data_IF_829762846887
#
_entry.id   IF_829762846887
#
_cell.length_a   1.000
_cell.length_b   1.000
_cell.length_c   1.000
_cell.angle_alpha   90.00
_cell.angle_beta   90.00
_cell.angle_gamma   90.00
#
_symmetry.space_group_name_H-M   'P 1'
#
loop_
_entity.id
_entity.type
_entity.pdbx_description
1 polymer ?
#
# COMPACT_ATOMS: atom_id res chain seq x y z
N UNK A 1 16.66 -6.85 -21.47
CA UNK A 1 16.58 -5.40 -20.96
C UNK A 1 16.15 -6.12 -19.41
N UNK A 2 16.66 -5.45 -18.58
CA UNK A 2 15.29 -5.20 -17.14
C UNK A 2 14.08 -4.98 -17.65
N UNK A 3 13.12 -5.95 -16.61
CA UNK A 3 11.83 -5.08 -16.77
C UNK A 3 11.31 -3.92 -15.75
N UNK A 4 12.06 -3.58 -15.19
CA UNK A 4 12.17 -2.62 -13.87
C UNK A 4 13.70 -1.49 -14.44
N UNK A 5 13.16 -0.31 -14.10
CA UNK A 5 14.38 0.83 -13.96
C UNK A 5 14.27 1.35 -12.55
N UNK A 6 15.14 1.39 -11.63
CA UNK A 6 15.75 2.02 -10.30
C UNK A 6 16.23 3.39 -10.59
N UNK A 7 15.42 4.87 -10.45
CA UNK A 7 16.00 5.84 -10.14
C UNK A 7 16.16 6.55 -9.24
N UNK A 8 17.56 6.29 -8.75
CA UNK A 8 17.78 7.40 -7.71
C UNK A 8 18.10 8.99 -7.51
N UNK A 9 17.82 9.74 -6.55
CA UNK A 9 17.86 11.17 -6.58
C UNK A 9 18.08 11.64 -5.36
N UNK A 10 19.03 12.66 -5.10
CA UNK A 10 18.98 13.48 -4.11
C UNK A 10 18.18 14.70 -4.00
N UNK A 11 17.91 15.18 -2.84
CA UNK A 11 17.43 16.30 -2.41
C UNK A 11 18.22 17.65 -2.86
N UNK A 12 19.22 17.23 -2.78
CA UNK A 12 20.59 17.89 -2.94
C UNK A 12 21.87 17.15 -3.65
N UNK A 13 22.42 17.85 -4.44
CA UNK A 13 23.59 16.74 -5.03
C UNK A 13 25.05 17.49 -4.14
N UNK A 14 24.82 18.52 -3.68
CA UNK A 14 26.04 18.49 -2.90
C UNK A 14 25.74 18.80 -0.87
N UNK A 15 26.77 18.41 -0.55
CA UNK A 15 27.19 18.54 0.84
C UNK A 15 28.34 19.29 1.26
N UNK A 16 28.08 20.00 2.86
CA UNK A 16 29.18 20.79 2.77
C UNK A 16 30.31 19.91 3.47
N UNK A 17 32.07 20.42 2.87
CA UNK A 17 32.76 19.66 3.52
C UNK A 17 33.01 19.35 4.94
N UNK A 18 32.11 20.59 5.70
CA UNK A 18 32.35 20.84 7.69
C UNK A 18 30.76 20.11 7.87
N UNK A 19 30.99 19.64 8.78
CA UNK A 19 29.72 19.56 9.63
C UNK A 19 28.91 18.15 9.44
N UNK A 20 27.88 17.63 9.61
CA UNK A 20 26.97 17.01 8.88
C UNK A 20 26.33 17.61 8.17
N UNK A 21 25.96 16.25 6.73
CA UNK A 21 24.54 17.02 6.04
C UNK A 21 23.22 16.27 6.11
N UNK A 22 22.04 16.71 6.31
CA UNK A 22 21.07 15.67 5.93
C UNK A 22 20.40 16.03 4.59
N UNK A 23 20.15 15.25 4.06
CA UNK A 23 19.78 14.97 2.32
C UNK A 23 18.51 13.73 2.78
N UNK A 24 17.40 13.96 1.47
CA UNK A 24 16.35 13.06 1.26
C UNK A 24 16.82 12.50 -0.03
N UNK A 25 16.64 10.96 0.17
CA UNK A 25 17.23 10.14 -1.11
C UNK A 25 15.61 9.51 -1.84
N UNK A 26 15.41 10.03 -2.69
CA UNK A 26 14.66 9.32 -3.73
C UNK A 26 14.43 8.23 -4.13
N UNK A 27 14.29 7.14 -4.15
CA UNK A 27 14.00 5.81 -4.90
C UNK A 27 13.08 5.20 -5.37
N UNK A 28 13.11 5.63 -7.07
CA UNK A 28 11.77 4.89 -7.37
C UNK A 28 12.65 3.73 -8.36
N UNK A 29 11.14 2.95 -8.19
CA UNK A 29 11.01 1.66 -9.45
C UNK A 29 10.13 1.99 -10.27
N UNK A 30 10.23 1.63 -11.73
CA UNK A 30 9.03 1.99 -12.92
C UNK A 30 9.59 1.40 -13.82
N UNK A 31 8.31 0.68 -14.04
CA UNK A 31 8.49 -0.42 -15.42
C UNK A 31 9.34 0.41 -17.09
N UNK A 32 10.43 -0.38 -17.23
CA UNK A 32 11.42 0.45 -18.56
C UNK A 32 10.08 0.55 -19.60
N UNK A 33 8.96 -0.11 -19.77
CA UNK A 33 8.12 -0.20 -20.93
C UNK A 33 6.93 -0.63 -20.49
N UNK A 34 6.01 0.71 -19.80
CA UNK A 34 4.66 0.62 -19.33
C UNK A 34 3.58 0.39 -20.75
N UNK A 35 4.06 0.54 -21.65
CA UNK A 35 3.41 0.19 -22.79
C UNK A 35 2.84 -1.64 -23.31
N UNK A 36 4.01 -2.15 -22.81
CA UNK A 36 3.69 -3.47 -22.70
C UNK A 36 2.92 -4.20 -22.19
N UNK A 37 2.04 -4.76 -22.82
CA UNK A 37 0.92 -5.33 -22.45
C UNK A 37 1.20 -7.12 -21.88
N UNK A 38 0.22 -7.19 -20.72
CA UNK A 38 1.05 -7.93 -19.67
C UNK A 38 -0.55 -8.26 -18.52
N UNK A 39 -0.85 -9.65 -18.68
CA UNK A 39 -1.89 -10.14 -17.56
C UNK A 39 -1.44 -10.97 -16.84
N UNK A 40 -1.28 -11.49 -15.69
CA UNK A 40 -0.38 -12.64 -14.84
C UNK A 40 -1.69 -13.56 -14.78
N UNK A 41 -1.41 -15.02 -14.86
CA UNK A 41 -2.43 -15.54 -14.30
C UNK A 41 -2.98 -16.03 -13.09
N UNK A 42 -3.52 -15.47 -12.38
CA UNK A 42 -4.32 -15.13 -11.26
C UNK A 42 -4.69 -16.85 -10.06
N UNK A 43 -4.43 -16.41 -9.34
CA UNK A 43 -4.62 -17.44 -7.82
C UNK A 43 -5.55 -16.89 -6.89
N UNK A 44 -6.86 -16.56 -7.10
CA UNK A 44 -7.96 -15.86 -6.27
C UNK A 44 -8.66 -16.48 -4.65
N UNK A 45 -8.69 -16.28 -3.30
CA UNK A 45 -9.21 -16.68 -2.58
C UNK A 45 -10.85 -15.94 -2.00
N UNK A 46 -11.97 -15.60 -2.34
CA UNK A 46 -12.27 -14.84 -1.56
C UNK A 46 -12.99 -15.78 -0.38
N UNK A 47 -12.73 -14.75 0.71
CA UNK A 47 -13.49 -14.67 1.75
C UNK A 47 -14.43 -13.70 1.87
N UNK A 48 -15.46 -14.06 2.25
CA UNK A 48 -16.94 -13.38 2.21
C UNK A 48 -17.56 -13.67 3.52
N UNK A 49 -17.75 -12.65 4.67
CA UNK A 49 -18.27 -12.60 5.42
C UNK A 49 -20.18 -13.02 5.15
N UNK A 50 -20.43 -13.72 6.15
CA UNK A 50 -21.86 -13.87 5.85
C UNK A 50 -22.37 -13.97 7.42
N UNK A 51 -22.16 -13.49 7.99
CA UNK A 51 -22.99 -12.94 9.91
C UNK A 51 -23.76 -12.15 9.11
N UNK A 52 -24.57 -11.73 10.67
CA UNK A 52 -25.95 -11.19 10.45
C UNK A 52 -25.85 -9.91 10.00
N UNK A 53 -24.73 -9.38 10.71
CA UNK A 53 -24.63 -7.70 9.78
C UNK A 53 -24.63 -7.57 8.21
N UNK A 54 -24.03 -8.53 7.27
CA UNK A 54 -24.42 -8.67 5.88
C UNK A 54 -25.86 -8.88 5.50
N UNK A 55 -26.48 -9.15 6.20
CA UNK A 55 -28.12 -9.45 5.76
C UNK A 55 -28.69 -7.95 4.71
N UNK A 56 -29.04 -8.65 3.76
CA UNK A 56 -29.89 -7.68 2.80
C UNK A 56 -28.46 -7.16 1.96
N UNK A 57 -28.72 -6.14 1.64
CA UNK A 57 -28.35 -5.42 0.05
C UNK A 57 -26.58 -5.46 -0.35
N UNK A 58 -26.08 -5.52 1.55
CA UNK A 58 -24.35 -5.77 1.45
C UNK A 58 -24.13 -7.13 0.73
N UNK A 59 -25.10 -8.61 1.42
CA UNK A 59 -24.52 -9.89 1.05
C UNK A 59 -24.68 -9.86 -0.68
N UNK A 60 -25.86 -9.01 -0.80
CA UNK A 60 -26.40 -9.88 -2.34
C UNK A 60 -25.40 -8.84 -3.35
N UNK A 61 -25.27 -7.61 -2.94
CA UNK A 61 -23.93 -6.60 -3.44
C UNK A 61 -22.51 -7.45 -3.79
N UNK A 62 -22.11 -8.81 -2.44
CA UNK A 62 -20.96 -9.35 -2.47
C UNK A 62 -21.06 -10.29 -3.09
N UNK A 63 -22.35 -10.96 -3.41
CA UNK A 63 -22.91 -12.23 -4.58
C UNK A 63 -22.86 -11.42 -5.93
N UNK A 64 -23.24 -10.22 -6.26
CA UNK A 64 -23.03 -9.89 -7.70
C UNK A 64 -22.01 -9.56 -7.80
N UNK A 65 -21.26 -8.83 -7.06
CA UNK A 65 -19.83 -8.15 -7.37
C UNK A 65 -18.37 -9.64 -7.73
N UNK A 66 -19.16 -10.87 -6.72
CA UNK A 66 -18.23 -12.44 -7.10
C UNK A 66 -18.68 -12.42 -8.44
N UNK A 67 -19.71 -13.00 -9.11
CA UNK A 67 -20.09 -12.98 -10.14
C UNK A 67 -19.54 -12.13 -11.27
N UNK A 68 -19.63 -11.48 -11.16
CA UNK A 68 -19.19 -10.74 -11.99
C UNK A 68 -17.05 -10.90 -12.31
N UNK A 69 -16.93 -10.79 -10.99
CA UNK A 69 -15.48 -11.68 -10.86
C UNK A 69 -15.26 -12.57 -11.50
N UNK A 70 -15.90 -13.74 -11.31
CA UNK A 70 -16.11 -15.32 -12.14
C UNK A 70 -16.00 -14.73 -13.20
N UNK A 71 -16.87 -14.32 -13.49
CA UNK A 71 -16.75 -13.60 -15.53
C UNK A 71 -15.85 -12.89 -16.15
N UNK A 72 -15.11 -12.34 -15.00
CA UNK A 72 -13.88 -11.42 -15.65
C UNK A 72 -12.33 -12.27 -15.67
N UNK A 73 -12.60 -13.24 -15.51
CA UNK A 73 -11.21 -14.81 -14.98
C UNK A 73 -11.48 -15.35 -15.96
N UNK A 74 -10.08 -15.62 -16.59
CA UNK A 74 -9.58 -16.61 -17.10
C UNK A 74 -9.82 -17.72 -16.80
N UNK A 75 -9.94 -19.22 -17.94
CA UNK A 75 -10.22 -20.25 -17.73
C UNK A 75 -8.75 -20.81 -17.07
N UNK A 76 -7.64 -20.35 -17.26
CA UNK A 76 -6.24 -20.49 -16.48
C UNK A 76 -6.12 -19.96 -15.19
N UNK A 77 -7.04 -18.96 -14.74
CA UNK A 77 -7.05 -18.31 -12.92
C UNK A 77 -7.62 -19.38 -12.61
N UNK A 78 -7.21 -19.46 -10.98
CA UNK A 78 -8.33 -20.26 -9.97
C UNK A 78 -8.37 -19.30 -9.19
N UNK A 79 -9.79 -19.68 -8.63
CA UNK A 79 -10.61 -19.41 -7.27
C UNK A 79 -11.18 -20.24 -6.13
N UNK A 80 -10.75 -20.22 -5.25
CA UNK A 80 -11.19 -20.75 -3.98
C UNK A 80 -12.82 -19.59 -2.99
N UNK A 81 -13.75 -19.75 -3.21
CA UNK A 81 -14.78 -19.18 -2.19
C UNK A 81 -14.62 -19.84 -0.58
N UNK A 82 -14.24 -19.26 0.57
CA UNK A 82 -14.39 -18.94 1.99
C UNK A 82 -15.41 -18.14 2.26
N UNK A 83 -16.97 -18.80 2.44
CA UNK A 83 -17.81 -18.31 3.93
C UNK A 83 -17.44 -18.65 5.11
N UNK A 84 -17.70 -17.16 5.93
CA UNK A 84 -17.44 -17.40 7.24
C UNK A 84 -18.40 -16.22 7.68
N UNK A 85 -18.77 -16.97 9.09
CA UNK A 85 -19.59 -16.69 10.11
C UNK A 85 -18.99 -16.60 11.38
N UNK A 86 -19.65 -16.88 12.76
CA UNK A 86 -18.89 -18.35 13.69
C UNK A 86 -18.72 -18.87 13.36
N UNK A 87 -18.87 -20.01 12.33
CA UNK A 87 -18.18 -21.20 11.54
C UNK A 87 -17.58 -20.45 10.18
N UNK A 88 -16.61 -21.44 9.87
CA UNK A 88 -15.54 -21.19 8.59
C UNK A 88 -16.35 -22.12 7.72
N UNK A 89 -16.68 -21.75 6.29
CA UNK A 89 -16.32 -23.37 5.46
C UNK A 89 -15.71 -22.92 3.84
N UNK A 90 -15.45 -24.11 3.21
CA UNK A 90 -15.36 -23.89 2.12
C UNK A 90 -16.78 -24.16 1.40
N UNK A 91 -17.11 -22.45 0.66
CA UNK A 91 -18.45 -22.78 -0.40
C UNK A 91 -18.02 -23.31 -1.70
N UNK A 92 -16.87 -22.86 -2.46
CA UNK A 92 -16.13 -23.62 -3.26
C UNK A 92 -14.58 -23.66 -2.82
N UNK A 93 -14.19 -25.23 -3.29
CA UNK A 93 -12.30 -25.56 -2.74
C UNK A 93 -11.74 -24.44 -4.27
N UNK A 94 -10.31 -24.52 -3.72
CA UNK A 94 -9.42 -24.11 -4.67
C UNK A 94 -9.80 -24.63 -6.46
N UNK A 95 -10.05 -24.32 -7.00
CA UNK A 95 -9.83 -24.66 -8.54
C UNK A 95 -9.89 -23.48 -10.00
N UNK A 96 -9.09 -24.81 -11.18
CA UNK A 96 -9.36 -23.64 -12.10
C UNK A 96 -11.21 -23.56 -12.62
N UNK A 97 -10.88 -22.15 -13.62
CA UNK A 97 -12.56 -21.77 -13.74
C UNK A 97 -13.30 -22.94 -14.84
N UNK A 98 -13.29 -23.70 -14.91
CA UNK A 98 -14.34 -24.70 -16.06
C UNK A 98 -15.23 -24.59 -15.44
N UNK A 99 -15.97 -24.65 -14.51
CA UNK A 99 -17.52 -24.73 -14.50
C UNK A 99 -17.69 -23.47 -13.71
N UNK A 100 -17.82 -22.36 -13.79
CA UNK A 100 -17.91 -21.12 -13.44
C UNK A 100 -19.68 -21.01 -12.98
N UNK A 101 -20.67 -21.60 -13.79
CA UNK A 101 -22.16 -22.45 -13.28
C UNK A 101 -21.75 -22.83 -11.75
N UNK A 102 -21.36 -23.64 -11.39
CA UNK A 102 -21.17 -24.51 -10.59
C UNK A 102 -20.90 -23.78 -9.59
N UNK A 103 -19.80 -22.74 -9.49
CA UNK A 103 -18.77 -21.84 -8.58
C UNK A 103 -20.11 -20.54 -8.14
N UNK A 104 -20.67 -20.20 -9.45
CA UNK A 104 -21.18 -18.99 -9.21
C UNK A 104 -22.65 -19.78 -7.66
N UNK A 105 -23.47 -20.80 -8.35
CA UNK A 105 -24.65 -21.46 -7.37
C UNK A 105 -24.44 -21.90 -6.25
N UNK A 106 -22.61 -22.22 -6.04
CA UNK A 106 -22.37 -21.91 -4.53
C UNK A 106 -22.27 -20.65 -4.31
N UNK A 107 -21.91 -19.81 -4.25
CA UNK A 107 -21.93 -18.42 -4.12
C UNK A 107 -23.39 -17.59 -3.98
N UNK A 108 -24.33 -18.20 -4.89
CA UNK A 108 -25.77 -17.98 -4.78
C UNK A 108 -26.18 -18.53 -3.57
N UNK A 109 -26.14 -19.29 -2.84
CA UNK A 109 -26.25 -20.25 -1.49
C UNK A 109 -25.81 -19.69 0.04
N UNK A 110 -25.01 -18.66 -0.29
CA UNK A 110 -24.34 -17.86 0.46
C UNK A 110 -25.59 -17.31 1.47
N UNK A 111 -26.10 -17.31 3.03
CA UNK A 111 -27.19 -16.98 3.81
C UNK A 111 -26.17 -15.88 5.03
N UNK A 112 -26.85 -14.53 5.01
CA UNK A 112 -26.44 -14.09 6.41
C UNK A 112 -26.84 -14.74 7.42
N UNK A 113 -25.90 -15.11 8.67
CA UNK A 113 -25.96 -15.78 10.16
C UNK A 113 -25.04 -15.94 10.93
N UNK A 114 -25.09 -15.70 12.08
CA UNK A 114 -24.15 -16.09 13.17
C UNK A 114 -23.03 -14.68 13.82
N UNK A 115 -22.23 -14.77 13.97
CA UNK A 115 -21.03 -13.78 14.93
C UNK A 115 -19.80 -14.19 13.70
N UNK A 116 -18.77 -13.44 13.97
CA UNK A 116 -17.77 -13.02 13.00
C UNK A 116 -16.81 -13.50 13.71
N UNK A 117 -15.67 -14.91 12.73
CA UNK A 117 -14.67 -15.35 13.36
C UNK A 117 -13.92 -15.17 12.01
N UNK A 118 -13.03 -13.66 12.47
CA UNK A 118 -12.25 -12.98 10.98
C UNK A 118 -10.74 -14.25 11.30
N UNK A 119 -9.99 -14.27 12.25
CA UNK A 119 -9.13 -15.45 12.41
C UNK A 119 -9.03 -16.82 11.67
N UNK A 120 -9.98 -17.37 12.38
CA UNK A 120 -10.47 -18.82 10.95
C UNK A 120 -10.68 -18.38 9.76
N UNK A 121 -11.26 -17.75 9.06
CA UNK A 121 -11.64 -17.03 7.87
C UNK A 121 -10.20 -17.00 6.91
N UNK A 122 -8.94 -16.25 7.38
CA UNK A 122 -7.79 -15.68 7.28
C UNK A 122 -7.35 -17.00 7.11
N UNK A 123 -7.19 -18.36 7.90
CA UNK A 123 -6.52 -19.22 7.98
C UNK A 123 -7.09 -20.55 6.95
N UNK A 124 -8.36 -20.27 6.65
CA UNK A 124 -9.29 -21.36 5.79
C UNK A 124 -8.88 -20.78 4.67
N UNK A 125 -8.99 -19.50 4.30
CA UNK A 125 -8.23 -18.59 3.10
C UNK A 125 -7.14 -18.95 2.61
N UNK A 126 -6.51 -18.92 3.62
CA UNK A 126 -4.84 -19.26 3.58
C UNK A 126 -4.60 -20.67 3.14
N UNK A 127 -5.22 -21.64 3.48
CA UNK A 127 -5.07 -23.21 3.38
C UNK A 127 -5.56 -23.17 1.36
N UNK A 128 -6.26 -22.79 1.33
CA UNK A 128 -7.20 -22.67 0.39
C UNK A 128 -6.20 -22.25 -1.19
N UNK A 129 -5.83 -21.10 -0.89
CA UNK A 129 -4.90 -20.28 -1.35
C UNK A 129 -3.69 -21.02 -1.81
N UNK A 130 -3.38 -21.85 -0.82
CA UNK A 130 -1.88 -22.73 -1.11
C UNK A 130 -2.18 -23.84 -1.83
N UNK A 131 -3.22 -24.10 -1.87
CA UNK A 131 -3.90 -25.33 -2.95
C UNK A 131 -3.13 -25.59 -4.33
N UNK A 132 -2.87 -24.14 -5.07
CA UNK A 132 -3.00 -23.80 -6.09
C UNK A 132 -1.75 -22.39 -6.60
N UNK A 133 -0.97 -22.73 -4.94
CA UNK A 133 -0.12 -21.95 -5.21
C UNK A 133 1.20 -21.33 -6.29
N UNK A 134 1.22 -20.40 -7.08
CA UNK A 134 2.35 -20.57 -7.92
C UNK A 134 3.39 -19.22 -7.34
N UNK A 135 4.67 -19.32 -8.22
CA UNK A 135 5.38 -18.10 -7.66
C UNK A 135 5.12 -17.38 -8.70
N UNK A 136 4.59 -18.06 -9.93
CA UNK A 136 4.27 -17.38 -11.49
C UNK A 136 2.81 -16.33 -11.40
N UNK A 137 2.47 -16.70 -10.73
CA UNK A 137 0.88 -16.75 -10.33
C UNK A 137 0.69 -15.13 -9.49
N UNK A 138 -0.19 -14.16 -9.67
CA UNK A 138 -0.33 -13.32 -8.33
C UNK A 138 -1.57 -14.10 -7.80
N UNK A 139 -1.03 -15.00 -6.13
CA UNK A 139 -1.90 -15.10 -5.52
C UNK A 139 -2.58 -14.45 -4.55
N UNK A 140 -3.58 -14.03 -4.72
CA UNK A 140 -4.24 -13.05 -4.31
C UNK A 140 -5.46 -13.54 -3.06
N UNK A 141 -5.97 -13.04 -1.60
CA UNK A 141 -7.03 -13.00 -1.12
C UNK A 141 -7.62 -12.13 -1.14
N UNK A 142 -8.79 -11.89 -1.30
CA UNK A 142 -9.92 -11.02 -1.19
C UNK A 142 -10.84 -11.40 0.04
N UNK A 143 -10.65 -10.31 1.49
CA UNK A 143 -11.46 -10.70 2.40
C UNK A 143 -12.05 -9.46 2.47
N UNK A 144 -13.78 -9.44 2.45
CA UNK A 144 -14.78 -9.09 2.51
C UNK A 144 -15.59 -8.90 4.00
N UNK A 145 -15.49 -7.66 4.85
CA UNK A 145 -16.88 -7.89 6.20
C UNK A 145 -17.19 -6.51 6.65
N UNK A 146 -18.36 -6.61 7.05
CA UNK A 146 -18.91 -5.12 7.45
C UNK A 146 -19.01 -5.25 8.75
N UNK A 147 -18.03 -5.94 9.89
CA UNK A 147 -18.18 -6.62 11.47
C UNK A 147 -16.98 -6.54 12.14
N UNK A 148 -16.79 -6.42 12.99
CA UNK A 148 -15.80 -6.63 14.22
C UNK A 148 -15.30 -8.64 14.29
N UNK A 149 -14.25 -8.58 14.98
CA UNK A 149 -13.96 -10.26 15.13
C UNK A 149 -14.75 -9.62 16.58
N UNK A 150 -15.49 -11.63 16.76
CA UNK A 150 -16.58 -10.98 17.63
C UNK A 150 -17.18 -12.68 17.86
N UNK A 151 -16.18 -13.77 17.62
CA UNK A 151 -16.24 -15.28 17.55
C UNK A 151 -14.90 -15.62 17.03
N UNK A 152 -14.36 -16.59 17.68
CA UNK A 152 -12.74 -17.64 17.69
C UNK A 152 -12.16 -16.86 18.43
N UNK A 153 -10.74 -16.51 17.65
CA UNK A 153 -9.95 -15.74 18.02
C UNK A 153 -9.91 -14.69 17.70
N UNK A 154 -10.36 -13.51 18.76
CA UNK A 154 -10.50 -12.24 18.62
C UNK A 154 -8.99 -11.29 18.99
N UNK A 155 -8.11 -11.40 19.41
CA UNK A 155 -7.09 -10.67 19.56
C UNK A 155 -6.32 -10.07 18.51
N UNK A 156 -6.42 -8.87 18.21
CA UNK A 156 -5.78 -8.33 16.73
C UNK A 156 -4.20 -8.72 16.62
N UNK A 157 -3.37 -9.03 17.71
CA UNK A 157 -2.08 -9.78 17.35
C UNK A 157 -1.96 -11.02 16.86
N UNK A 158 -2.56 -12.09 17.50
CA UNK A 158 -2.71 -13.55 16.40
C UNK A 158 -3.49 -12.91 15.35
N UNK A 159 -4.35 -12.53 14.97
CA UNK A 159 -5.19 -12.10 13.72
C UNK A 159 -4.45 -11.40 12.66
N UNK A 160 -3.24 -10.37 12.99
CA UNK A 160 -2.27 -10.06 11.98
C UNK A 160 -1.02 -11.20 11.76
N UNK A 161 -0.75 -11.80 12.70
CA UNK A 161 0.12 -12.91 12.80
C UNK A 161 -0.19 -13.67 11.66
N UNK A 162 -1.21 -13.75 11.25
CA UNK A 162 -1.68 -14.69 10.34
C UNK A 162 -1.57 -13.60 9.20
N UNK A 163 -1.95 -12.70 8.90
CA UNK A 163 -1.55 -11.57 7.49
C UNK A 163 -0.31 -11.75 7.08
N UNK A 164 0.61 -11.66 8.51
CA UNK A 164 2.19 -11.85 8.01
C UNK A 164 2.75 -13.10 7.70
N UNK A 165 2.13 -13.96 8.06
CA UNK A 165 1.95 -15.57 7.85
C UNK A 165 1.70 -15.71 5.93
N UNK A 166 0.58 -15.91 5.81
CA UNK A 166 -0.02 -15.34 4.25
C UNK A 166 1.48 -14.27 3.20
N UNK A 167 1.75 -13.43 3.76
CA UNK A 167 2.74 -12.58 3.02
C UNK A 167 3.95 -13.48 2.95
N UNK A 168 4.28 -14.00 3.77
CA UNK A 168 5.81 -14.66 3.95
C UNK A 168 5.85 -15.87 3.21
N UNK A 169 4.28 -16.16 3.01
CA UNK A 169 4.62 -17.37 1.69
C UNK A 169 3.51 -17.04 0.41
N UNK A 170 3.84 -16.10 0.07
CA UNK A 170 4.00 -15.61 -1.40
C UNK A 170 2.53 -14.91 -1.40
N UNK A 171 1.44 -15.24 -0.13
CA UNK A 171 0.09 -14.32 -0.74
C UNK A 171 -0.32 -13.03 -0.28
N UNK A 172 -0.62 -12.51 -0.95
CA UNK A 172 -1.09 -10.77 -1.08
C UNK A 172 -3.02 -11.13 -0.06
N UNK A 173 -3.09 -9.92 0.50
CA UNK A 173 -4.51 -10.25 1.28
C UNK A 173 -4.89 -8.26 1.13
N UNK A 174 -5.79 -8.13 0.38
CA UNK A 174 -6.78 -7.41 0.25
C UNK A 174 -7.85 -6.98 0.89
N UNK A 175 -8.02 -6.30 1.82
CA UNK A 175 -9.30 -6.37 2.22
C UNK A 175 -10.66 -4.85 1.99
N UNK A 176 -12.20 -5.40 1.93
CA UNK A 176 -12.59 -4.65 1.79
C UNK A 176 -13.86 -4.70 2.87
N UNK A 177 -14.00 -3.74 3.72
CA UNK A 177 -14.70 -2.89 5.14
C UNK A 177 -16.20 -2.12 4.34
N UNK A 178 -17.07 -2.64 4.07
CA UNK A 178 -18.33 -2.47 3.93
C UNK A 178 -18.72 -1.99 4.97
N UNK A 179 -19.71 -0.51 5.08
CA UNK A 179 -20.88 0.50 6.14
C UNK A 179 -19.06 1.11 7.39
N UNK A 180 -19.88 1.59 8.11
CA UNK A 180 -19.00 1.99 9.23
C UNK A 180 -19.01 1.31 10.49
N UNK A 181 -19.29 -0.16 10.86
CA UNK A 181 -19.36 -0.70 11.81
C UNK A 181 -18.16 -1.61 12.02
N UNK A 182 -17.34 -1.57 11.26
CA UNK A 182 -16.31 -2.74 11.20
C UNK A 182 -15.29 -2.35 11.58
N UNK A 183 -14.52 -3.15 12.26
CA UNK A 183 -12.85 -2.59 12.76
C UNK A 183 -11.96 -2.42 11.56
N UNK A 184 -12.19 -1.14 11.48
CA UNK A 184 -11.30 -0.58 10.43
C UNK A 184 -9.54 -0.63 10.60
N UNK A 185 -9.14 -0.69 12.07
CA UNK A 185 -7.74 -0.66 12.32
C UNK A 185 -7.12 -2.06 12.13
N UNK A 186 -8.33 -3.14 12.31
CA UNK A 186 -7.95 -4.15 12.42
C UNK A 186 -7.69 -4.76 10.68
N UNK A 187 -8.56 -4.49 10.05
CA UNK A 187 -9.12 -4.90 8.59
C UNK A 187 -7.90 -3.76 7.83
N UNK A 188 -7.40 -2.69 7.97
CA UNK A 188 -6.20 -1.93 7.81
C UNK A 188 -5.11 -2.08 7.89
N UNK A 189 -4.86 -3.32 8.99
CA UNK A 189 -3.35 -3.67 9.73
C UNK A 189 -3.43 -4.93 8.59
N UNK A 190 -4.77 -5.73 8.38
CA UNK A 190 -4.55 -6.99 7.42
C UNK A 190 -4.11 -6.55 6.34
N UNK A 191 -4.61 -5.63 5.77
CA UNK A 191 -4.31 -5.28 4.38
C UNK A 191 -3.15 -5.40 4.50
N UNK A 192 -2.28 -4.37 5.43
CA UNK A 192 -1.08 -3.55 5.51
C UNK A 192 0.15 -4.76 5.67
N UNK A 193 -0.29 -5.60 6.26
CA UNK A 193 0.66 -6.79 6.91
C UNK A 193 0.29 -7.87 5.54
N UNK A 194 -0.63 -7.91 4.99
CA UNK A 194 -0.60 -8.91 4.40
C UNK A 194 -0.09 -8.53 2.80
N UNK A 195 0.45 -7.37 2.81
CA UNK A 195 0.87 -6.91 1.22
C UNK A 195 -0.34 -6.77 0.73
N UNK A 196 -1.50 -6.01 0.68
CA UNK A 196 -2.91 -5.73 0.05
C UNK A 196 -2.91 -4.48 0.22
N UNK A 197 -4.29 -4.36 -0.26
CA UNK A 197 -4.92 -3.20 -0.34
C UNK A 197 -6.10 -2.97 0.84
N UNK A 198 -6.17 -1.57 1.31
CA UNK A 198 -7.82 -1.24 2.15
C UNK A 198 -8.50 -0.75 1.44
N UNK A 199 -9.61 -1.11 1.13
CA UNK A 199 -10.82 -0.63 0.83
C UNK A 199 -12.14 -0.01 1.24
N UNK A 200 -12.26 1.02 1.86
CA UNK A 200 -13.55 1.67 2.45
C UNK A 200 -14.70 1.26 1.68
N UNK A 201 -15.79 0.99 1.51
CA UNK A 201 -17.03 1.00 1.12
C UNK A 201 -17.82 1.46 2.12
N UNK A 202 -18.32 2.98 1.93
CA UNK A 202 -19.36 3.61 2.57
C UNK A 202 -21.16 2.56 2.18
N UNK A 203 -21.20 2.82 0.45
CA UNK A 203 -22.47 1.82 0.67
C UNK A 203 -22.19 0.42 -0.27
N UNK A 204 -22.76 -0.47 -0.20
CA UNK A 204 -22.75 -1.86 -0.72
C UNK A 204 -23.36 -1.54 -2.66
N UNK A 205 -23.48 -0.67 -2.85
CA UNK A 205 -23.79 -0.56 -4.23
C UNK A 205 -22.50 -0.20 -5.02
N UNK A 206 -21.36 0.25 -4.30
CA UNK A 206 -19.88 0.39 -4.56
C UNK A 206 -19.03 -0.91 -4.91
N UNK A 207 -19.65 -1.85 -4.19
CA UNK A 207 -18.79 -3.27 -3.90
C UNK A 207 -18.16 -3.23 -5.25
N UNK A 208 -19.17 -3.72 -6.04
CA UNK A 208 -18.71 -4.60 -7.95
C UNK A 208 -17.96 -3.36 -8.18
N UNK A 209 -17.53 -2.13 -8.15
CA UNK A 209 -16.78 -1.11 -9.30
C UNK A 209 -15.23 -1.67 -7.67
N UNK A 210 -15.02 -1.55 -7.15
CA UNK A 210 -14.07 -1.64 -5.90
C UNK A 210 -13.15 -2.78 -6.31
N UNK A 211 -13.79 -4.08 -6.56
CA UNK A 211 -13.82 -5.56 -6.88
C UNK A 211 -12.97 -5.63 -7.95
N UNK A 212 -13.62 -4.74 -8.97
CA UNK A 212 -13.07 -4.70 -10.26
C UNK A 212 -11.90 -4.25 -10.36
N UNK A 213 -12.05 -2.88 -9.90
CA UNK A 213 -10.97 -2.13 -9.46
C UNK A 213 -9.55 -3.01 -8.89
N UNK A 214 -9.72 -3.82 -7.71
CA UNK A 214 -8.85 -4.26 -7.45
C UNK A 214 -8.51 -5.47 -8.45
N UNK A 215 -9.17 -6.69 -8.60
CA UNK A 215 -8.91 -6.97 -10.13
C UNK A 215 -8.12 -6.59 -11.25
N UNK A 216 -8.40 -5.32 -11.43
CA UNK A 216 -7.39 -4.72 -12.10
C UNK A 216 -6.37 -4.66 -12.18
N UNK A 217 -5.74 -3.96 -10.83
CA UNK A 217 -4.77 -3.98 -9.89
C UNK A 217 -3.93 -5.46 -9.76
N UNK A 218 -4.43 -6.29 -9.79
CA UNK A 218 -3.99 -7.48 -9.67
C UNK A 218 -3.46 -7.78 -10.73
N UNK A 219 -4.44 -8.00 -12.35
CA UNK A 219 -4.08 -7.97 -13.52
C UNK A 219 -3.43 -7.09 -14.16
N UNK A 220 -3.06 -5.93 -13.52
CA UNK A 220 -1.63 -5.37 -13.86
C UNK A 220 -0.08 -5.92 -13.53
N UNK A 221 0.20 -6.27 -12.36
CA UNK A 221 0.94 -6.85 -11.62
C UNK A 221 2.29 -7.26 -12.95
N UNK A 222 3.26 -6.86 -12.89
CA UNK A 222 4.59 -7.26 -13.83
C UNK A 222 5.49 -8.21 -13.36
N UNK A 223 5.56 -7.57 -12.18
CA UNK A 223 6.79 -7.66 -10.84
C UNK A 223 6.44 -8.41 -9.44
N UNK A 224 6.92 -9.23 -9.01
CA UNK A 224 6.79 -9.32 -7.84
C UNK A 224 7.71 -9.35 -6.60
N UNK A 225 8.10 -9.38 -5.03
CA UNK A 225 8.86 -9.42 -4.13
C UNK A 225 9.76 -8.21 -4.47
N UNK A 226 9.29 -7.28 -4.95
CA UNK A 226 10.38 -6.14 -5.47
C UNK A 226 10.73 -5.62 -4.07
N UNK A 227 12.05 -5.48 -4.11
CA UNK A 227 12.60 -4.49 -3.08
C UNK A 227 13.62 -4.06 -3.35
N UNK A 228 14.14 -2.73 -2.77
CA UNK A 228 15.45 -1.65 -2.55
C UNK A 228 15.78 -2.13 -1.75
N UNK A 229 17.27 -2.79 -2.03
CA UNK A 229 18.44 -2.88 -1.27
C UNK A 229 19.29 -1.15 -0.57
N UNK A 230 19.89 -0.84 -0.05
CA UNK A 230 20.47 0.43 0.17
C UNK A 230 21.32 -0.20 1.04
N UNK A 231 22.85 0.20 0.52
CA UNK A 231 24.02 0.11 0.99
C UNK A 231 24.98 1.38 1.52
N UNK A 232 24.79 2.18 3.06
CA UNK A 232 25.70 3.21 3.13
C UNK A 232 27.17 2.28 2.74
N UNK A 233 27.77 3.62 2.70
CA UNK A 233 29.35 3.95 2.72
C UNK A 233 29.73 4.66 3.61
N UNK A 234 30.97 3.87 4.74
CA UNK A 234 31.67 4.96 5.06
C UNK A 234 30.48 4.93 6.57
N UNK A 235 30.28 6.58 7.08
CA UNK A 235 29.62 7.00 8.16
C UNK A 235 28.57 7.26 7.95
N UNK A 236 27.81 7.35 6.61
CA UNK A 236 26.19 7.27 6.12
C UNK A 236 25.59 6.50 7.16
N UNK A 237 24.77 7.43 7.38
CA UNK A 237 22.96 6.96 8.15
C UNK A 237 22.25 6.88 7.13
N UNK A 238 21.34 5.61 6.98
CA UNK A 238 20.10 5.53 6.53
C UNK A 238 19.06 5.66 7.15
N UNK A 239 17.85 6.34 7.28
CA UNK A 239 16.08 5.99 7.58
C UNK A 239 15.27 6.40 6.74
N UNK A 240 14.74 5.42 7.10
CA UNK A 240 12.94 5.55 6.51
C UNK A 240 12.49 6.58 7.18
N UNK A 241 11.77 7.25 6.44
CA UNK A 241 10.64 8.51 6.50
C UNK A 241 9.21 7.90 7.08
N UNK A 242 8.91 7.60 6.36
CA UNK A 242 7.34 6.74 6.72
C UNK A 242 6.94 4.89 6.70
N UNK A 243 6.22 4.75 7.30
CA UNK A 243 5.85 3.69 7.52
C UNK A 243 5.08 3.03 6.15
N UNK A 244 4.84 3.36 5.30
CA UNK A 244 4.33 2.55 4.60
C UNK A 244 4.59 1.42 3.45
N UNK A 245 6.08 1.85 3.49
CA UNK A 245 6.86 0.51 2.99
C UNK A 245 7.20 -0.29 4.21
N UNK A 246 6.98 -1.89 4.66
CA UNK A 246 7.80 -2.33 5.04
C UNK A 246 9.70 -1.97 5.11
N UNK A 247 10.24 -1.73 6.10
CA UNK A 247 11.56 -1.35 5.91
C UNK A 247 12.35 -2.32 6.97
N UNK A 248 13.60 -3.09 6.75
CA UNK A 248 14.37 -3.49 8.10
C UNK A 248 15.83 -3.46 7.76
N UNK A 249 16.95 -3.49 8.40
CA UNK A 249 17.77 -3.79 8.68
C UNK A 249 18.98 -4.92 8.62
N UNK A 250 19.60 -5.54 7.63
CA UNK A 250 19.97 -6.18 7.45
C UNK A 250 21.69 -6.70 7.45
N UNK A 251 22.28 -6.76 8.40
CA UNK A 251 23.68 -6.48 8.29
C UNK A 251 23.94 -4.66 8.34
N UNK A 252 24.53 -4.38 7.29
CA UNK A 252 24.79 -2.87 7.34
C UNK A 252 23.96 -2.30 6.07
N UNK A 253 23.22 -3.43 5.12
CA UNK A 253 21.98 -3.07 4.51
C UNK A 253 20.70 -2.46 4.41
N UNK A 254 20.18 -1.45 4.48
CA UNK A 254 18.37 -1.17 4.39
C UNK A 254 18.06 -1.67 3.26
N UNK A 255 16.61 -2.76 4.07
CA UNK A 255 15.91 -2.80 2.64
C UNK A 255 14.40 -2.31 2.91
N UNK A 256 14.01 -2.38 1.61
CA UNK A 256 12.62 -1.53 1.87
C UNK A 256 11.94 -2.45 0.32
N UNK A 257 10.88 -2.76 0.81
CA UNK A 257 10.03 -4.02 0.58
C UNK A 257 8.73 -2.97 -0.23
N UNK A 258 8.57 -3.18 -1.65
CA UNK A 258 7.67 -2.52 -2.17
C UNK A 258 6.65 -3.44 -2.48
N UNK A 259 6.78 -4.69 -2.47
CA UNK A 259 6.05 -5.85 -3.04
C UNK A 259 5.93 -6.18 -3.83
N UNK A 260 4.65 -5.68 -5.25
CA UNK A 260 4.12 -6.29 -6.25
C UNK A 260 3.86 -4.68 -7.01
N UNK A 261 4.76 -4.70 -8.20
CA UNK A 261 4.81 -3.35 -8.92
C UNK A 261 3.92 -3.33 -10.52
N UNK A 262 2.66 -2.38 -10.62
CA UNK A 262 2.16 -2.45 -11.46
C UNK A 262 2.90 -1.95 -13.02
N UNK A 263 2.30 -2.45 -14.26
CA UNK A 263 2.47 -1.95 -15.67
C UNK A 263 2.81 -0.38 -15.92
N UNK A 264 2.02 0.32 -15.16
CA UNK A 264 1.70 1.34 -15.55
C UNK A 264 2.04 2.57 -13.98
N UNK A 265 2.43 2.03 -13.15
CA UNK A 265 2.21 2.48 -11.53
C UNK A 265 3.85 2.45 -11.20
N UNK A 266 4.49 3.27 -11.37
CA UNK A 266 5.78 3.45 -10.74
C UNK A 266 5.71 3.52 -9.30
N UNK A 267 6.32 2.90 -8.71
CA UNK A 267 6.37 3.40 -6.38
C UNK A 267 7.51 3.55 -6.64
N UNK A 268 7.59 4.76 -5.82
CA UNK A 268 8.82 5.81 -4.55
C UNK A 268 8.70 5.04 -3.31
N UNK A 269 10.17 5.96 -2.49
CA UNK A 269 10.44 5.62 -1.51
C UNK A 269 11.26 6.88 -1.43
N UNK A 270 11.15 7.64 -0.41
CA UNK A 270 12.00 8.55 0.32
C UNK A 270 12.77 7.91 1.64
N UNK A 271 13.66 8.32 1.97
CA UNK A 271 14.80 8.22 2.81
C UNK A 271 15.49 8.84 3.43
N UNK A 272 15.82 9.36 4.77
CA UNK A 272 16.45 10.44 5.29
C UNK A 272 17.93 9.76 5.08
N UNK A 273 19.44 10.57 4.26
CA UNK A 273 20.55 10.28 4.85
C UNK A 273 21.06 11.42 5.80
N UNK A 274 22.14 11.00 6.54
CA UNK A 274 22.90 11.64 7.13
C UNK A 274 24.41 11.82 6.65
N UNK A 275 24.74 12.30 6.29
CA UNK A 275 26.39 12.18 5.48
C UNK A 275 27.12 13.04 6.71
N UNK A 276 28.37 12.40 6.80
CA UNK A 276 29.30 12.76 7.75
C UNK A 276 30.15 14.07 6.78
N UNK A 277 30.90 15.07 7.15
CA UNK A 277 31.83 15.73 6.45
C UNK A 277 32.84 14.64 5.81
N UNK A 278 33.53 15.50 4.88
CA UNK A 278 34.46 14.86 4.02
C UNK A 278 35.34 16.13 2.90
N UNK A 279 36.35 15.60 2.64
CA UNK A 279 37.55 16.42 1.58
C UNK A 279 36.56 16.83 0.50
N UNK A 280 36.60 18.03 -0.25
CA UNK A 280 36.29 17.92 -1.66
C UNK A 280 36.33 17.16 -2.28
N UNK A 281 35.15 16.66 -2.87
CA UNK A 281 35.26 15.94 -4.10
C UNK A 281 34.17 15.16 -4.38
N UNK A 282 33.89 14.37 -5.50
CA UNK A 282 32.52 13.14 -5.64
C UNK A 282 32.70 12.00 -4.67
N UNK A 283 31.86 11.85 -4.12
CA UNK A 283 31.88 10.56 -3.70
C UNK A 283 30.63 9.89 -3.56
N UNK A 284 30.27 8.32 -3.23
CA UNK A 284 28.92 7.50 -3.23
C UNK A 284 28.54 6.99 -1.92
N UNK A 285 28.02 8.18 -1.17
CA UNK A 285 28.23 8.00 -0.35
C UNK A 285 26.65 6.52 0.45
N UNK A 286 25.77 6.11 -0.59
CA UNK A 286 25.24 4.95 -0.50
C UNK A 286 25.01 4.30 -1.92
N UNK A 287 24.77 3.18 -2.46
CA UNK A 287 24.56 2.39 -3.61
C UNK A 287 22.84 2.02 -3.10
N UNK A 288 22.23 1.86 -4.31
CA UNK A 288 20.87 1.14 -4.41
C UNK A 288 20.72 0.14 -5.02
N UNK A 289 20.31 -1.14 -5.14
CA UNK A 289 19.99 -2.16 -5.52
C UNK A 289 18.27 -2.48 -5.51
N UNK A 290 17.68 -2.53 -7.03
CA UNK A 290 16.56 -2.99 -7.05
C UNK A 290 16.31 -4.49 -7.60
N UNK A 291 15.87 -5.04 -6.57
CA UNK A 291 15.47 -7.01 -6.49
C UNK A 291 14.24 -7.18 -6.69
N UNK A 292 13.82 -7.78 -7.43
CA UNK A 292 12.56 -8.20 -7.87
C UNK A 292 12.49 -9.86 -8.89
N UNK A 293 10.96 -10.46 -8.60
CA UNK A 293 10.91 -11.60 -9.84
C UNK A 293 9.89 -11.02 -11.44
N UNK A 294 10.49 -11.14 -12.33
CA UNK A 294 10.13 -10.90 -13.08
C UNK A 294 8.48 -11.69 -13.32
N UNK A 295 7.81 -11.19 -13.40
CA UNK A 295 6.10 -12.31 -14.21
C UNK A 295 6.10 -12.72 -15.49
N UNK A 296 6.61 -11.59 -16.24
CA UNK A 296 7.04 -12.04 -18.05
C UNK A 296 7.56 -13.05 -18.35
N UNK A 297 8.80 -13.29 -17.99
CA UNK A 297 9.41 -14.64 -18.52
C UNK A 297 10.10 -15.49 -16.96
N UNK A 298 9.47 -15.32 -15.97
CA UNK A 298 9.34 -16.03 -14.75
C UNK A 298 10.77 -16.28 -14.01
N UNK A 299 11.80 -14.83 -14.67
CA UNK A 299 13.30 -15.03 -13.89
C UNK A 299 12.86 -14.39 -12.53
N UNK A 300 13.53 -14.62 -11.54
CA UNK A 300 14.08 -14.85 -10.19
C UNK A 300 15.25 -13.77 -9.85
N UNK A 301 14.54 -12.81 -8.98
CA UNK A 301 15.89 -12.30 -8.23
C UNK A 301 16.64 -11.08 -9.39
N UNK A 302 15.59 -11.12 -10.51
CA UNK A 302 16.30 -10.02 -11.35
C UNK A 302 17.34 -8.38 -10.37
N UNK A 303 17.83 -7.86 -11.07
CA UNK A 303 18.71 -7.13 -10.12
C UNK A 303 19.16 -5.81 -11.15
N UNK A 304 18.77 -4.75 -10.84
CA UNK A 304 19.28 -3.60 -11.29
C UNK A 304 20.02 -2.28 -10.38
N UNK A 305 21.38 -1.94 -10.52
CA UNK A 305 21.90 -0.54 -9.52
C UNK A 305 21.64 0.29 -9.97
N UNK A 306 21.44 1.15 -8.64
CA UNK A 306 21.37 2.61 -8.77
C UNK A 306 22.55 3.03 -8.14
N UNK A 307 23.38 4.05 -9.10
CA UNK A 307 24.57 5.08 -8.28
C UNK A 307 23.92 6.05 -7.80
N UNK A 308 24.49 6.80 -6.70
CA UNK A 308 23.85 8.31 -5.85
C UNK A 308 25.50 8.87 -5.60
N UNK A 309 25.38 9.78 -6.24
CA UNK A 309 26.44 10.68 -6.36
C UNK A 309 26.25 11.99 -5.76
N UNK A 310 27.43 12.16 -4.70
CA UNK A 310 27.28 13.21 -3.67
C UNK A 310 28.54 14.23 -3.81
N UNK A 311 28.85 15.38 -4.25
CA UNK A 311 30.06 16.70 -4.69
C UNK A 311 30.70 16.89 -3.20
N UNK A 312 31.04 17.02 -2.39
CA UNK A 312 31.28 18.17 -1.28
C UNK A 312 32.17 19.30 -1.60
N UNK A 313 31.00 20.28 -0.91
CA UNK A 313 31.56 21.65 -0.98
C UNK A 313 32.01 22.90 -0.10
N UNK A 314 32.92 24.20 -0.60
CA UNK A 314 33.33 24.69 0.46
C UNK A 314 32.30 25.83 0.60
N UNK A 315 31.83 26.01 -0.14
CA UNK A 315 30.91 27.27 -0.75
C UNK A 315 29.48 26.59 -0.29
N UNK A 316 28.80 27.52 0.19
CA UNK A 316 27.34 27.37 0.71
C UNK A 316 26.78 27.95 -0.35
N UNK A 317 27.01 28.66 -1.57
CA UNK A 317 25.82 29.00 -3.18
C UNK A 317 25.94 27.70 -3.53
N UNK A 318 26.76 26.92 -3.61
CA UNK A 318 26.91 26.06 -4.54
C UNK A 318 25.50 24.68 -3.87
N UNK A 319 25.75 24.64 -2.92
CA UNK A 319 24.30 24.07 -2.09
C UNK A 319 22.94 24.51 -2.28
N UNK A 320 22.61 25.99 -2.48
CA UNK A 320 21.44 26.63 -2.73
C UNK A 320 21.26 26.61 -4.73
N UNK A 321 22.66 26.21 -5.31
CA UNK A 321 21.94 26.18 -6.94
C UNK A 321 21.83 24.23 -6.94
N UNK A 322 21.99 23.35 -5.91
CA UNK A 322 22.11 22.08 -6.16
C UNK A 322 20.89 21.58 -5.64
N UNK A 323 19.88 21.94 -5.15
CA UNK A 323 18.72 21.95 -4.85
C UNK A 323 17.95 21.40 -5.50
N UNK A 324 17.89 19.62 -5.42
CA UNK A 324 16.57 18.98 -6.56
C UNK A 324 14.95 19.38 -5.53
N UNK A 325 14.73 19.94 -6.18
CA UNK A 325 12.83 20.87 -6.01
C UNK A 325 11.95 19.23 -5.97
N UNK A 326 11.61 19.02 -7.24
CA UNK A 326 11.33 17.51 -6.88
C UNK A 326 11.07 16.68 -5.75
N UNK A 327 12.27 16.48 -5.38
CA UNK A 327 12.68 15.15 -4.05
C UNK A 327 12.12 16.02 -3.30
N UNK A 328 12.60 17.30 -3.03
CA UNK A 328 11.72 18.26 -1.93
C UNK A 328 10.19 18.28 -1.90
N UNK A 329 9.45 18.44 -2.91
CA UNK A 329 8.34 18.55 -2.79
C UNK A 329 7.45 17.31 -2.48
N UNK A 330 7.90 15.97 -3.47
CA UNK A 330 7.70 14.57 -2.93
C UNK A 330 7.89 14.41 -1.22
N UNK A 331 8.75 15.06 -1.07
CA UNK A 331 9.31 14.41 0.37
C UNK A 331 8.10 15.96 1.56
N UNK A 332 7.54 16.62 1.25
CA UNK A 332 6.86 17.53 1.81
C UNK A 332 5.63 16.56 1.55
N UNK A 333 5.06 16.14 0.58
CA UNK A 333 3.63 15.69 0.17
C UNK A 333 3.54 14.68 1.21
N UNK A 334 4.22 13.52 1.30
CA UNK A 334 4.49 12.58 2.28
C UNK A 334 5.05 12.67 3.36
N UNK A 335 5.86 13.75 4.22
CA UNK A 335 5.94 14.20 5.61
C UNK A 335 4.69 14.53 5.98
N UNK A 336 3.62 15.71 5.41
CA UNK A 336 2.34 16.12 5.48
C UNK A 336 0.99 15.09 5.80
N UNK A 337 1.01 13.94 4.83
CA UNK A 337 0.15 12.62 5.00
C UNK A 337 0.55 11.92 6.39
N UNK A 338 1.94 11.78 6.81
CA UNK A 338 2.00 11.35 7.79
C UNK A 338 1.61 12.30 8.73
N UNK A 339 1.94 13.92 9.02
CA UNK A 339 1.39 14.58 10.01
C UNK A 339 0.22 14.45 10.52
N UNK A 340 -0.88 14.78 9.21
CA UNK A 340 -2.26 14.78 8.62
C UNK A 340 -2.29 13.27 9.93
N UNK A 341 -2.33 11.54 9.82
CA UNK A 341 -2.38 11.00 10.04
C UNK A 341 -2.61 11.20 11.55
N UNK A 342 -1.13 11.22 12.34
CA UNK A 342 -1.23 11.79 13.48
C UNK A 342 -1.86 13.03 14.27
N UNK A 343 -2.15 14.16 13.39
CA UNK A 343 -3.22 14.74 14.07
C UNK A 343 -4.64 14.53 14.22
N UNK A 344 -4.53 13.70 12.77
CA UNK A 344 -6.39 12.95 13.34
C UNK A 344 -6.26 11.98 14.80
N UNK A 345 -5.47 11.05 14.41
CA UNK A 345 -5.24 9.91 15.43
C UNK A 345 -5.02 11.22 17.26
N UNK A 346 -4.43 11.97 16.98
CA UNK A 346 -4.47 13.18 18.56
C UNK A 346 -5.61 13.56 18.60
N UNK A 347 -6.27 14.05 17.67
CA UNK A 347 -7.89 14.82 17.95
C UNK A 347 -8.63 13.39 18.45
N UNK A 348 -8.90 12.42 17.63
CA UNK A 348 -9.76 11.32 17.85
C UNK A 348 -9.51 10.74 19.25
N UNK A 349 -8.53 10.83 19.86
CA UNK A 349 -7.74 10.31 21.35
C UNK A 349 -7.85 11.74 22.32
N UNK A 350 -8.17 12.65 21.99
CA UNK A 350 -9.01 13.61 22.76
C UNK A 350 -7.28 14.01 23.23
N UNK A 351 -6.25 13.53 22.73
CA UNK A 351 -4.89 14.95 23.18
C UNK A 351 -4.45 15.79 22.60
N UNK A 352 -5.50 16.29 21.54
CA UNK A 352 -5.20 17.67 21.11
C UNK A 352 -6.69 18.46 20.96
N UNK A 353 -7.06 19.63 21.28
CA UNK A 353 -8.29 19.83 20.72
C UNK A 353 -8.60 20.73 19.17
N UNK A 354 -9.83 20.36 18.61
CA UNK A 354 -9.98 20.21 17.46
C UNK A 354 -9.23 21.90 16.72
N UNK A 355 -9.32 22.85 18.03
CA UNK A 355 -8.96 24.56 17.21
C UNK A 355 -7.28 24.48 17.04
N UNK A 356 -6.45 23.55 17.93
CA UNK A 356 -5.23 23.14 17.72
C UNK A 356 -5.10 22.79 16.77
N UNK A 357 -5.74 21.43 16.33
CA UNK A 357 -5.83 20.57 14.67
C UNK A 357 -5.61 21.77 13.71
N UNK A 358 -6.67 22.33 14.06
CA UNK A 358 -7.16 23.05 12.24
C UNK A 358 -5.73 24.28 12.30
N UNK A 359 -4.94 24.72 13.52
CA UNK A 359 -4.21 25.63 13.02
C UNK A 359 -2.78 24.80 12.89
N UNK A 360 -2.57 24.02 13.55
CA UNK A 360 -1.69 23.37 12.97
C UNK A 360 -1.98 22.87 11.17
N UNK A 361 -2.67 22.37 10.53
CA UNK A 361 -3.22 22.05 9.33
C UNK A 361 -2.91 23.11 8.57
N UNK A 362 -3.74 24.22 8.58
CA UNK A 362 -3.75 25.59 8.09
C UNK A 362 -2.14 26.28 7.77
N UNK A 363 -1.40 26.12 9.02
CA UNK A 363 0.01 26.46 9.16
C UNK A 363 0.73 25.38 7.83
N UNK A 364 0.51 24.35 8.31
CA UNK A 364 1.31 23.06 7.19
C UNK A 364 0.82 23.24 5.78
N UNK A 365 -0.58 23.74 5.40
CA UNK A 365 -1.35 23.84 3.79
C UNK A 365 -0.98 25.09 3.36
N UNK A 366 -0.48 26.01 3.97
CA UNK A 366 0.33 27.52 3.49
C UNK A 366 1.90 27.07 3.16
N UNK A 367 2.81 26.20 4.23
CA UNK A 367 3.79 26.14 3.61
C UNK A 367 3.78 25.19 2.38
N UNK A 368 2.82 24.14 2.21
CA UNK A 368 2.44 22.98 1.05
C UNK A 368 2.15 24.39 -0.25
N UNK A 369 1.64 24.95 -0.34
CA UNK A 369 1.34 25.61 -1.12
C UNK A 369 2.15 26.33 -1.76
N UNK A 370 3.37 27.11 -0.65
CA UNK A 370 4.38 27.97 -1.00
C UNK A 370 5.54 26.95 -1.52
N UNK A 371 5.33 25.55 -1.32
CA UNK A 371 5.88 24.67 -2.00
C UNK A 371 5.73 23.67 -3.20
N UNK A 372 4.44 24.16 -3.69
CA UNK A 372 3.73 23.68 -4.94
C UNK A 372 3.42 21.92 -4.87
N UNK A 373 3.02 21.95 -3.32
CA UNK A 373 2.66 20.21 -3.31
C UNK A 373 1.21 20.67 -2.72
N UNK A 374 0.24 20.93 -4.09
CA UNK A 374 -1.15 21.35 -4.00
C UNK A 374 -2.09 19.91 -3.54
N UNK A 375 -1.67 18.47 -3.90
CA UNK A 375 -2.39 17.70 -3.51
C UNK A 375 -2.66 17.61 -2.02
N UNK A 376 -1.12 17.18 -1.33
CA UNK A 376 -1.24 17.03 -0.09
C UNK A 376 -2.08 18.86 0.34
N UNK A 377 -1.82 20.10 0.22
CA UNK A 377 -2.62 21.23 0.99
C UNK A 377 -4.21 20.93 0.72
N UNK A 378 -4.65 20.27 -0.59
CA UNK A 378 -6.05 20.25 -0.98
C UNK A 378 -6.28 19.29 0.19
N UNK A 379 -5.81 17.91 0.43
CA UNK A 379 -6.21 17.13 1.38
C UNK A 379 -6.27 17.41 3.42
N UNK A 380 -5.13 18.21 3.28
CA UNK A 380 -5.38 18.91 4.61
C UNK A 380 -5.83 20.28 4.85
N UNK A 381 -6.40 20.51 3.94
CA UNK A 381 -7.96 22.27 3.84
C UNK A 381 -8.89 21.06 4.12
N UNK A 382 -9.07 20.27 2.87
CA UNK A 382 -10.22 19.66 3.45
C UNK A 382 -10.47 19.28 4.60
N UNK A 383 -10.03 18.31 5.45
CA UNK A 383 -10.17 17.47 7.03
C UNK A 383 -9.93 19.02 7.43
N UNK A 384 -8.94 19.79 7.47
CA UNK A 384 -9.27 21.18 8.37
C UNK A 384 -11.01 21.57 8.58
N UNK A 385 -11.32 22.05 7.43
CA UNK A 385 -12.73 22.50 7.07
C UNK A 385 -13.50 21.18 7.76
N UNK A 386 -13.58 20.59 7.52
CA UNK A 386 -14.53 19.22 7.97
C UNK A 386 -14.53 18.93 9.86
N UNK A 387 -13.14 19.48 10.24
CA UNK A 387 -12.75 19.59 11.74
C UNK A 387 -13.74 20.70 12.26
N UNK A 388 -13.59 21.61 11.43
CA UNK A 388 -14.33 22.72 11.97
C UNK A 388 -15.90 22.45 12.03
N UNK A 389 -16.32 21.81 10.97
CA UNK A 389 -18.10 21.86 10.81
C UNK A 389 -18.03 20.87 12.01
N UNK A 390 -17.78 20.14 12.26
CA UNK A 390 -17.97 19.06 13.18
C UNK A 390 -17.24 18.84 15.05
N UNK A 391 -16.72 20.24 14.49
CA UNK A 391 -16.28 20.53 16.30
C UNK A 391 -15.28 19.57 16.60
N UNK A 392 -14.61 18.52 15.64
CA UNK A 392 -13.66 17.38 16.10
C UNK A 392 -13.35 15.98 14.91
N UNK A 393 -13.06 15.43 15.49
CA UNK A 393 -12.88 14.06 13.88
C UNK A 393 -13.50 12.83 14.35
N UNK A 394 -14.72 12.73 13.61
CA UNK A 394 -15.58 11.68 13.70
C UNK A 394 -15.06 10.48 13.43
N UNK A 395 -15.58 9.34 13.73
CA UNK A 395 -15.15 7.93 12.61
C UNK A 395 -14.84 8.31 10.95
N UNK A 396 -16.33 8.82 10.75
CA UNK A 396 -16.37 8.98 8.95
C UNK A 396 -15.29 9.50 8.65
N UNK A 397 -14.76 10.61 9.09
CA UNK A 397 -13.60 11.71 8.79
C UNK A 397 -12.19 11.11 9.22
N UNK A 398 -12.04 10.61 9.76
CA UNK A 398 -11.06 9.49 10.10
C UNK A 398 -10.65 8.76 9.04
N UNK A 399 -11.83 8.11 8.78
CA UNK A 399 -11.84 6.80 7.65
C UNK A 399 -11.42 7.37 6.29
N UNK A 400 -12.00 8.39 5.91
CA UNK A 400 -11.95 9.43 4.61
C UNK A 400 -10.77 9.63 4.25
N UNK A 401 -10.23 10.43 5.69
CA UNK A 401 -8.79 10.93 5.81
C UNK A 401 -7.53 9.82 5.43
N UNK A 402 -8.04 8.81 5.93
CA UNK A 402 -6.83 7.41 5.94
C UNK A 402 -6.53 7.04 4.18
N UNK A 403 -7.64 6.87 3.71
CA UNK A 403 -7.94 6.93 2.21
C UNK A 403 -7.86 8.23 1.58
N UNK A 404 -7.71 9.13 1.48
CA UNK A 404 -6.92 10.41 1.30
C UNK A 404 -5.70 10.28 1.42
N UNK A 405 -5.04 10.01 2.33
CA UNK A 405 -3.34 10.11 2.51
C UNK A 405 -2.93 9.15 1.63
N UNK A 406 -3.38 7.88 1.58
CA UNK A 406 -2.77 6.60 0.85
C UNK A 406 -3.29 7.24 -0.59
N UNK A 407 -4.26 7.86 -1.37
CA UNK A 407 -4.30 8.48 -2.66
C UNK A 407 -2.99 9.18 -3.02
N UNK A 408 -2.83 10.42 -2.11
CA UNK A 408 -1.49 11.40 -2.07
C UNK A 408 -0.28 10.77 -2.00
N UNK A 409 -0.65 9.73 -1.03
CA UNK A 409 1.18 9.06 -0.65
C UNK A 409 1.00 8.02 -2.08
N UNK A 410 0.30 7.45 -2.78
CA UNK A 410 0.67 6.77 -4.21
C UNK A 410 0.80 7.77 -4.67
N UNK A 411 0.41 8.94 -5.24
CA UNK A 411 0.31 9.78 -6.22
C UNK A 411 1.76 10.77 -6.08
N UNK A 412 2.31 10.99 -5.13
CA UNK A 412 3.68 11.49 -4.91
C UNK A 412 4.08 10.08 -4.77
N UNK A 413 4.50 9.07 -5.46
CA UNK A 413 5.13 7.70 -5.27
C UNK A 413 5.42 7.44 -6.98
N UNK A 414 3.85 7.54 -7.58
CA UNK A 414 3.79 7.53 -9.03
C UNK A 414 4.34 8.15 -9.95
N UNK A 415 5.06 9.25 -9.73
CA UNK A 415 5.55 10.36 -10.60
C UNK A 415 4.38 11.28 -11.86
N UNK A 416 4.07 12.08 -11.78
CA UNK A 416 2.96 12.94 -12.57
C UNK A 416 3.84 13.29 -13.88
N UNK A 417 3.45 12.14 -15.01
CA UNK A 417 3.20 13.00 -16.16
C UNK A 417 2.13 13.82 -16.34
N UNK A 418 2.50 15.19 -16.21
CA UNK A 418 2.14 16.09 -16.06
C UNK A 418 1.48 16.10 -17.53
N UNK A 419 -0.03 15.28 -18.09
CA UNK A 419 -0.88 15.91 -19.09
C UNK A 419 -1.45 17.27 -18.38
N UNK A 420 -0.67 17.87 -19.46
CA UNK A 420 -1.25 19.55 -19.36
C UNK A 420 -2.49 19.56 -20.02
N UNK A 421 -3.50 19.71 -19.50
CA UNK A 421 -4.50 20.33 -20.47
C UNK A 421 -4.62 21.35 -20.87
#
# INVERSE_FOLDING_TARGET
MPLLGLKCALSNRFALVEGSSKLKLLLEAAPVDPSREFAPSLNLTLIIDRSTSMMGEALDSVKRAAFHMIDSLADSDCVAIVGFSDQVSVVSGSQPLVDRAAIKQAVERLRAQGATNIHGAIDLGHREAMRHYSADRINRMLFLSDGEATAGITEDDQILALADSARRDGLSISTLGVGEEYDEMLLGQIARRGGGNHYFIQTPDAIPRIFQEELAKAKSVIAKNVMVRVQPQGETQVRMLNQRYRCETVGEEFVVYLDELEAARPQATILDLEVVAREAGEYVPVTAQLIYDNLLDHTRGETVRGEIRLEYVTEGSRIRAGINREVLRRWEELSAMQDLKVIVDQVKDRRIDAKTAVLELDRKTQVLVKKKAIEAARVLAAVSRTIVEEGGVSTSLAKRTMVECEEVEKGATAGKTIIEE
#
